data_IF_440883079537
#
_entry.id   IF_440883079537
#
_cell.length_a   1.000
_cell.length_b   1.000
_cell.length_c   1.000
_cell.angle_alpha   90.00
_cell.angle_beta   90.00
_cell.angle_gamma   90.00
#
_symmetry.space_group_name_H-M   'P 1'
#
loop_
_entity.id
_entity.type
_entity.pdbx_description
1 polymer ?
#
# COMPACT_ATOMS: atom_id res chain seq x y z
N UNK A 1 -2.10 14.68 50.39
CA UNK A 1 -1.77 13.51 49.18
C UNK A 1 -2.64 11.85 49.99
N UNK A 2 -2.36 11.73 50.69
CA UNK A 2 -3.34 10.28 51.22
C UNK A 2 -4.70 10.44 50.25
N UNK A 3 -5.98 11.48 50.80
CA UNK A 3 -6.87 11.78 50.76
C UNK A 3 -7.50 11.39 49.30
N UNK A 4 -6.52 11.57 48.36
CA UNK A 4 -7.15 12.01 46.55
C UNK A 4 -6.99 10.60 46.04
N UNK A 5 -6.04 9.46 46.48
CA UNK A 5 -5.40 7.94 46.28
C UNK A 5 -7.14 7.19 46.65
N UNK A 6 -7.72 7.78 47.72
CA UNK A 6 -8.57 6.34 48.29
C UNK A 6 -10.25 6.92 47.33
N UNK A 7 -10.07 8.18 46.53
CA UNK A 7 -11.21 8.41 46.00
C UNK A 7 -11.20 7.90 44.36
N UNK A 8 -9.84 7.94 43.84
CA UNK A 8 -9.41 6.86 42.76
C UNK A 8 -9.55 5.50 42.72
N UNK A 9 -9.11 4.94 44.08
CA UNK A 9 -9.05 3.68 44.30
C UNK A 9 -11.06 3.34 44.19
N UNK A 10 -11.82 4.24 45.24
CA UNK A 10 -13.18 3.56 45.34
C UNK A 10 -13.59 3.66 43.71
N UNK A 11 -13.40 4.56 42.92
CA UNK A 11 -14.34 4.78 41.46
C UNK A 11 -13.64 3.91 40.32
N UNK A 12 -12.64 3.21 40.45
CA UNK A 12 -12.10 2.56 39.86
C UNK A 12 -12.81 0.69 40.01
N UNK A 13 -13.13 0.44 41.44
CA UNK A 13 -13.78 -0.42 42.02
C UNK A 13 -15.02 -0.60 41.54
N UNK A 14 -15.37 0.68 41.83
CA UNK A 14 -17.21 0.82 41.32
C UNK A 14 -17.07 0.62 39.63
N UNK A 15 -16.29 1.06 39.09
CA UNK A 15 -16.66 0.66 37.38
C UNK A 15 -16.33 -0.64 37.39
N UNK A 16 -15.27 -1.25 38.03
CA UNK A 16 -15.37 -2.95 37.56
C UNK A 16 -16.73 -3.50 38.00
N UNK A 17 -16.99 -3.21 39.34
CA UNK A 17 -17.80 -3.71 39.87
C UNK A 17 -19.54 -3.65 38.85
N UNK A 18 -19.81 -2.18 38.39
CA UNK A 18 -20.91 -2.41 37.36
C UNK A 18 -20.08 -3.12 36.19
N UNK A 19 -19.38 -2.86 35.61
CA UNK A 19 -18.43 -3.79 34.03
C UNK A 19 -18.82 -5.10 34.85
N UNK A 20 -18.69 -5.82 35.52
CA UNK A 20 -18.78 -7.03 36.05
C UNK A 20 -20.43 -7.48 36.06
N UNK A 21 -21.37 -6.63 37.08
CA UNK A 21 -22.55 -6.49 36.89
C UNK A 21 -23.18 -6.49 35.90
N UNK A 22 -23.15 -5.62 34.98
CA UNK A 22 -23.58 -5.34 33.17
C UNK A 22 -23.01 -6.99 32.49
N UNK A 23 -21.72 -7.87 33.13
CA UNK A 23 -21.89 -8.87 32.32
C UNK A 23 -22.67 -10.01 32.25
N UNK A 24 -23.24 -9.83 33.51
CA UNK A 24 -23.85 -10.69 34.08
C UNK A 24 -25.22 -10.95 33.45
N UNK A 25 -25.98 -9.67 33.52
CA UNK A 25 -27.72 -9.81 33.21
C UNK A 25 -27.81 -9.51 31.61
N UNK A 26 -26.77 -9.55 30.36
CA UNK A 26 -27.35 -9.26 29.44
C UNK A 26 -26.77 -10.00 28.52
N UNK A 27 -25.65 -11.04 28.75
CA UNK A 27 -25.20 -12.00 28.12
C UNK A 27 -25.64 -13.44 27.62
N UNK A 28 -26.45 -13.73 28.41
CA UNK A 28 -26.92 -15.29 28.93
C UNK A 28 -28.34 -15.97 28.15
N UNK A 29 -29.09 -14.63 27.92
CA UNK A 29 -30.52 -15.30 27.53
C UNK A 29 -30.53 -15.07 25.37
N UNK A 30 -29.45 -14.78 25.22
CA UNK A 30 -29.27 -15.04 23.55
C UNK A 30 -28.54 -15.25 22.59
N UNK A 31 -27.44 -16.51 23.62
CA UNK A 31 -26.43 -17.05 22.98
C UNK A 31 -26.91 -18.51 22.80
N UNK A 32 -28.12 -18.88 23.08
CA UNK A 32 -28.44 -20.43 23.28
C UNK A 32 -29.38 -21.15 21.56
N UNK A 33 -29.26 -19.92 20.85
CA UNK A 33 -30.20 -20.36 19.53
C UNK A 33 -29.11 -20.58 18.49
N UNK A 34 -28.08 -19.78 18.60
CA UNK A 34 -26.90 -19.88 17.24
C UNK A 34 -26.00 -20.83 17.54
N UNK A 35 -25.73 -21.71 17.86
CA UNK A 35 -25.03 -22.98 17.92
C UNK A 35 -24.81 -24.34 17.06
N UNK A 36 -25.29 -23.84 16.10
CA UNK A 36 -24.95 -24.89 14.89
C UNK A 36 -23.45 -24.26 13.97
N UNK A 37 -22.70 -24.96 14.79
CA UNK A 37 -21.38 -25.30 14.34
C UNK A 37 -20.68 -25.09 13.07
N UNK A 38 -20.19 -23.58 12.46
CA UNK A 38 -18.74 -24.07 11.99
C UNK A 38 -17.89 -23.20 12.99
N UNK A 39 -16.18 -24.05 12.65
CA UNK A 39 -15.27 -23.44 13.70
C UNK A 39 -14.46 -22.31 12.63
N UNK A 40 -15.23 -21.18 13.01
CA UNK A 40 -14.40 -20.13 13.00
C UNK A 40 -13.01 -20.06 13.27
N UNK A 41 -12.03 -20.34 12.61
CA UNK A 41 -10.32 -20.09 13.01
C UNK A 41 -10.48 -18.46 12.97
N UNK A 42 -10.27 -17.79 13.98
CA UNK A 42 -9.87 -16.19 14.27
C UNK A 42 -9.48 -15.96 13.09
N UNK A 43 -9.82 -15.17 11.88
CA UNK A 43 -9.42 -15.05 10.09
C UNK A 43 -8.37 -13.90 10.83
N UNK A 44 -7.09 -14.05 11.40
CA UNK A 44 -6.37 -12.86 11.66
C UNK A 44 -6.66 -12.04 10.18
N UNK A 45 -7.01 -10.51 10.68
CA UNK A 45 -7.44 -9.41 9.34
C UNK A 45 -5.82 -8.92 9.38
N UNK A 46 -4.72 -9.14 7.99
CA UNK A 46 -4.38 -8.55 7.71
C UNK A 46 -4.26 -7.26 7.84
N UNK A 47 -3.33 -6.17 7.67
CA UNK A 47 -2.97 -4.57 7.42
C UNK A 47 -4.29 -4.38 5.94
N UNK A 48 -4.26 -5.34 4.87
CA UNK A 48 -4.97 -4.78 3.83
C UNK A 48 -6.51 -4.76 4.68
N UNK A 49 -7.35 -5.53 5.38
CA UNK A 49 -8.42 -5.69 5.72
C UNK A 49 -8.75 -4.40 6.93
N UNK A 50 -7.88 -4.33 7.04
CA UNK A 50 -8.60 -3.56 8.35
C UNK A 50 -9.62 -2.03 8.21
N UNK A 51 -9.13 -1.85 6.96
CA UNK A 51 -10.09 -0.41 6.64
C UNK A 51 -11.21 -1.03 6.89
N UNK A 52 -11.42 -2.00 6.08
CA UNK A 52 -12.91 -2.80 6.03
C UNK A 52 -13.50 -3.33 7.16
N UNK A 53 -12.73 -3.70 7.82
CA UNK A 53 -12.88 -3.82 9.32
C UNK A 53 -13.71 -3.08 10.20
N UNK A 54 -12.75 -1.90 10.20
CA UNK A 54 -12.72 -0.78 10.86
C UNK A 54 -14.14 -0.32 10.51
N UNK A 55 -14.32 0.19 9.40
CA UNK A 55 -15.63 0.48 9.23
C UNK A 55 -16.96 0.19 9.09
N UNK A 56 -16.85 -1.79 9.38
CA UNK A 56 -17.88 -2.49 9.72
C UNK A 56 -18.14 -2.06 10.64
N UNK A 57 -17.40 -1.96 11.72
CA UNK A 57 -17.60 -2.12 13.49
C UNK A 57 -17.93 -0.45 14.33
N UNK A 58 -17.18 0.57 13.18
CA UNK A 58 -17.45 2.17 13.35
C UNK A 58 -17.72 2.99 12.37
N UNK A 59 -19.27 2.44 11.74
CA UNK A 59 -19.33 3.72 10.84
C UNK A 59 -19.13 4.96 10.70
N UNK A 60 -19.66 5.45 11.60
CA UNK A 60 -19.12 6.75 11.67
C UNK A 60 -17.99 7.30 11.92
N UNK A 61 -16.89 6.44 11.55
CA UNK A 61 -15.24 6.85 11.63
C UNK A 61 -15.54 7.50 9.97
N UNK A 62 -16.05 7.01 9.26
CA UNK A 62 -16.51 7.40 7.38
C UNK A 62 -17.99 8.32 7.34
N UNK A 63 -16.82 9.54 6.81
CA UNK A 63 -17.77 10.60 6.68
C UNK A 63 -17.34 11.42 5.03
N UNK A 64 -18.29 12.02 4.58
CA UNK A 64 -17.61 12.62 2.87
C UNK A 64 -17.45 13.42 3.45
N UNK A 65 -16.10 14.02 2.44
CA UNK A 65 -15.50 15.25 2.64
C UNK A 65 -16.05 16.66 2.84
N UNK A 66 -17.57 16.31 1.67
CA UNK A 66 -18.59 17.85 1.38
C UNK A 66 -19.56 16.84 1.54
N UNK A 67 -20.34 17.71 2.84
CA UNK A 67 -21.75 17.67 3.05
C UNK A 67 -22.44 18.71 2.93
N UNK A 68 -23.84 18.15 2.40
CA UNK A 68 -24.83 19.17 1.83
C UNK A 68 -24.60 20.50 1.97
N UNK A 69 -24.14 21.74 2.94
CA UNK A 69 -23.50 22.82 2.91
C UNK A 69 -22.00 23.01 3.54
N UNK A 70 -21.32 22.08 4.22
CA UNK A 70 -20.20 22.01 5.06
C UNK A 70 -19.08 21.10 4.66
N UNK A 71 -18.33 21.94 4.12
CA UNK A 71 -16.96 21.25 3.58
C UNK A 71 -15.61 21.26 5.31
N UNK A 72 -15.16 19.95 5.56
CA UNK A 72 -14.14 19.89 6.48
C UNK A 72 -13.34 21.04 6.58
N UNK A 73 -13.01 21.96 6.97
CA UNK A 73 -11.62 22.82 6.73
C UNK A 73 -10.19 22.18 7.49
N UNK A 74 -9.28 22.33 6.32
CA UNK A 74 -7.81 21.88 6.28
C UNK A 74 -7.11 22.98 6.44
N UNK A 75 -6.30 22.61 7.77
CA UNK A 75 -5.02 23.81 7.56
C UNK A 75 -3.85 22.74 7.23
N UNK A 76 -3.31 21.71 6.80
CA UNK A 76 -2.42 21.30 6.42
C UNK A 76 -2.76 19.87 6.08
N UNK A 77 -2.35 19.90 4.63
CA UNK A 77 -2.41 18.76 3.38
C UNK A 77 -1.49 18.09 3.36
N UNK A 78 -1.64 16.44 3.41
CA UNK A 78 -0.42 15.18 3.50
C UNK A 78 -0.48 14.34 1.93
N UNK A 79 0.32 14.40 1.09
CA UNK A 79 0.11 13.52 0.19
C UNK A 79 1.08 12.54 0.02
N UNK A 80 0.90 10.92 0.24
CA UNK A 80 1.98 10.16 -0.18
C UNK A 80 1.79 9.88 -2.25
N UNK A 81 2.50 10.34 -2.77
CA UNK A 81 2.74 10.36 -4.26
C UNK A 81 2.71 9.01 -4.61
N UNK A 82 3.32 8.21 -4.05
CA UNK A 82 3.26 6.58 -4.16
C UNK A 82 1.88 6.31 -4.44
N UNK A 83 0.85 6.71 -3.96
CA UNK A 83 -0.84 6.11 -3.97
C UNK A 83 -0.84 6.73 -5.23
N UNK A 84 -0.57 8.14 -5.37
CA UNK A 84 -1.17 8.92 -6.63
C UNK A 84 -0.50 8.61 -7.92
N UNK A 85 1.09 8.01 -8.17
CA UNK A 85 1.13 7.47 -9.72
C UNK A 85 0.72 5.92 -9.50
N UNK A 86 0.55 5.51 -8.46
CA UNK A 86 -0.07 3.95 -8.62
C UNK A 86 -1.67 4.27 -9.20
N UNK A 87 -2.12 5.09 -8.79
CA UNK A 87 -3.83 5.65 -8.90
C UNK A 87 -3.20 6.29 -10.55
N UNK A 88 -3.03 6.82 -10.77
CA UNK A 88 -2.62 7.44 -12.45
C UNK A 88 -2.45 6.35 -13.54
N UNK A 89 -1.81 5.17 -13.10
CA UNK A 89 -0.85 4.50 -14.14
C UNK A 89 -1.80 3.30 -13.97
N UNK A 90 -2.80 2.20 -12.95
CA UNK A 90 -2.93 1.12 -12.97
C UNK A 90 -3.78 1.03 -12.45
N UNK A 91 -4.20 2.08 -11.55
CA UNK A 91 -5.45 1.72 -11.15
C UNK A 91 -6.87 1.72 -11.13
N UNK A 92 -7.60 0.42 -11.61
CA UNK A 92 -8.97 -0.16 -11.99
C UNK A 92 -8.73 -0.02 -13.42
N UNK A 93 -7.89 0.17 -14.87
CA UNK A 93 -7.93 0.12 -15.70
C UNK A 93 -7.85 -1.68 -16.23
N UNK A 94 -8.54 -2.38 -17.04
CA UNK A 94 -8.69 -3.93 -17.22
C UNK A 94 -7.33 -3.96 -17.94
N UNK A 95 -6.56 -3.32 -18.66
CA UNK A 95 -5.61 -3.29 -19.64
C UNK A 95 -4.40 -2.51 -19.16
N UNK A 96 -3.14 -2.07 -19.18
CA UNK A 96 -2.57 -1.45 -18.70
C UNK A 96 -2.69 -0.35 -20.29
N UNK A 97 -1.87 0.83 -19.63
CA UNK A 97 -2.34 1.58 -20.71
C UNK A 97 -0.78 1.55 -21.60
N UNK A 98 -1.09 2.59 -23.08
CA UNK A 98 0.03 2.35 -23.61
C UNK A 98 0.82 3.08 -23.04
N UNK A 99 2.06 3.17 -23.02
CA UNK A 99 3.34 3.57 -22.20
C UNK A 99 3.49 4.90 -23.31
N UNK A 100 2.76 6.18 -22.73
CA UNK A 100 3.41 7.61 -23.17
C UNK A 100 3.59 8.31 -22.08
N UNK A 101 4.95 8.43 -21.60
CA UNK A 101 5.48 9.32 -20.05
C UNK A 101 4.53 10.67 -20.00
N UNK A 102 4.65 11.27 -21.40
CA UNK A 102 3.77 12.75 -21.55
C UNK A 102 2.79 12.25 -21.05
N UNK A 103 1.97 12.33 -21.32
CA UNK A 103 0.63 11.52 -20.98
C UNK A 103 0.03 11.28 -19.83
N UNK A 104 1.13 10.78 -19.10
CA UNK A 104 1.32 10.23 -17.69
C UNK A 104 1.23 10.94 -16.75
N UNK A 105 2.63 12.02 -16.95
CA UNK A 105 2.68 13.16 -16.17
C UNK A 105 1.64 14.50 -16.42
N UNK A 106 1.31 14.46 -16.86
CA UNK A 106 0.22 15.41 -17.20
C UNK A 106 -1.23 14.80 -16.55
N UNK A 107 -1.58 13.88 -16.17
CA UNK A 107 -2.48 12.89 -15.93
C UNK A 107 -2.13 13.27 -14.10
N UNK A 108 -0.83 13.28 -13.87
CA UNK A 108 -0.65 13.20 -12.15
C UNK A 108 -0.79 14.79 -11.93
N UNK A 109 -0.13 15.19 -12.69
CA UNK A 109 -0.14 16.75 -12.16
C UNK A 109 -1.94 17.49 -11.88
N UNK A 110 -2.64 17.04 -13.29
CA UNK A 110 -3.91 17.32 -13.19
C UNK A 110 -5.02 16.41 -12.04
N UNK A 111 -4.38 15.36 -11.37
CA UNK A 111 -5.00 14.83 -10.51
C UNK A 111 -4.70 15.57 -9.38
N UNK A 112 -2.98 16.00 -8.85
CA UNK A 112 -2.67 16.64 -8.08
C UNK A 112 -3.81 17.74 -7.89
N UNK A 113 -3.72 19.10 -8.79
CA UNK A 113 -4.44 20.32 -8.77
C UNK A 113 -5.96 19.58 -8.18
N UNK A 114 -6.73 18.89 -8.88
CA UNK A 114 -7.80 18.49 -8.80
C UNK A 114 -7.83 18.42 -7.10
N UNK A 115 -6.99 17.68 -6.21
CA UNK A 115 -6.87 17.44 -5.07
C UNK A 115 -6.54 18.71 -4.26
N UNK A 116 -5.94 19.29 -4.72
CA UNK A 116 -5.74 21.21 -4.19
C UNK A 116 -7.00 22.12 -4.11
N UNK A 117 -7.44 21.94 -5.12
CA UNK A 117 -8.74 22.89 -5.38
C UNK A 117 -10.10 21.74 -4.44
N UNK A 118 -9.89 20.51 -4.62
CA UNK A 118 -10.93 19.74 -3.52
C UNK A 118 -10.37 19.95 -2.38
N UNK A 119 -9.83 20.08 -1.45
CA UNK A 119 -9.06 20.17 -0.08
C UNK A 119 -9.00 21.35 0.44
N UNK A 120 -8.58 22.46 -0.50
CA UNK A 120 -7.84 23.90 -0.16
C UNK A 120 -7.93 23.96 1.23
N UNK A 121 -6.35 23.72 1.24
CA UNK A 121 -5.43 23.75 2.37
C UNK A 121 -5.53 25.38 2.97
N UNK A 122 -5.54 25.59 4.08
CA UNK A 122 -5.32 27.15 4.83
C UNK A 122 -3.88 27.76 4.65
N UNK A 123 -2.63 26.38 4.98
CA UNK A 123 -1.55 26.79 5.35
C UNK A 123 -0.49 26.04 4.97
N UNK A 124 -0.74 24.89 4.61
CA UNK A 124 0.54 24.21 3.96
C UNK A 124 0.05 22.61 3.41
N UNK A 125 0.48 22.15 2.14
CA UNK A 125 0.74 21.47 1.21
C UNK A 125 2.21 20.34 1.85
N UNK A 126 2.13 19.43 2.39
CA UNK A 126 3.42 18.51 2.74
C UNK A 126 3.10 17.64 1.36
N UNK A 127 3.99 16.86 0.61
CA UNK A 127 4.31 16.00 -0.79
C UNK A 127 5.73 15.10 -0.20
N UNK A 128 4.98 14.04 -0.08
CA UNK A 128 5.93 12.74 0.04
C UNK A 128 6.01 11.91 -1.24
N UNK A 129 7.16 11.33 -1.86
CA UNK A 129 7.55 10.62 -2.39
C UNK A 129 8.39 9.52 -1.89
N UNK A 130 8.13 8.10 -2.18
CA UNK A 130 9.42 7.37 -1.59
C UNK A 130 10.89 7.56 -2.51
N UNK A 131 11.85 7.84 -1.46
CA UNK A 131 12.76 7.32 -1.62
C UNK A 131 13.48 6.07 -1.01
N UNK A 132 14.71 5.75 -0.62
CA UNK A 132 15.11 5.19 -0.75
C UNK A 132 14.94 4.51 0.95
N UNK A 133 14.50 3.19 0.94
CA UNK A 133 13.60 2.56 2.47
C UNK A 133 14.17 1.64 3.31
N UNK A 134 13.96 1.42 4.41
CA UNK A 134 14.82 0.35 5.22
C UNK A 134 14.52 -0.92 4.65
N UNK A 135 15.50 -1.27 5.35
CA UNK A 135 15.84 -3.35 4.91
C UNK A 135 14.44 -4.04 4.58
N UNK A 136 13.25 -3.65 5.94
CA UNK A 136 12.08 -4.49 6.20
C UNK A 136 11.49 -4.16 4.86
N UNK A 137 11.29 -3.24 4.55
CA UNK A 137 10.06 -2.45 3.44
C UNK A 137 10.95 -3.15 2.11
N UNK A 138 12.56 -2.81 1.96
CA UNK A 138 12.98 -3.18 0.52
C UNK A 138 12.57 -4.90 0.39
N UNK A 139 13.06 -6.07 1.68
CA UNK A 139 12.54 -7.06 1.39
C UNK A 139 10.72 -7.38 1.10
N UNK A 140 10.24 -6.80 1.53
CA UNK A 140 8.30 -6.85 1.14
C UNK A 140 8.01 -6.30 -0.35
N UNK A 141 8.79 -4.80 -0.42
CA UNK A 141 8.70 -4.65 -1.37
C UNK A 141 9.01 -5.64 -2.68
N UNK A 142 10.53 -6.24 -2.80
CA UNK A 142 10.83 -7.38 -3.48
C UNK A 142 10.53 -8.35 -3.46
N UNK A 143 9.85 -8.76 -2.39
CA UNK A 143 8.82 -10.04 -2.58
C UNK A 143 7.44 -9.91 -3.26
N UNK A 144 6.69 -8.30 -3.77
CA UNK A 144 5.93 -7.77 -4.18
C UNK A 144 6.38 -7.77 -5.83
N UNK A 145 7.45 -7.38 -6.00
CA UNK A 145 7.88 -7.18 -7.66
C UNK A 145 7.95 -8.45 -8.48
N UNK A 146 8.70 -9.11 -7.39
CA UNK A 146 8.75 -11.04 -8.02
C UNK A 146 7.56 -11.50 -8.37
N UNK A 147 6.88 -11.59 -7.08
CA UNK A 147 5.65 -11.90 -7.26
C UNK A 147 4.20 -11.33 -8.94
N UNK A 148 4.64 -10.10 -8.79
CA UNK A 148 4.30 -9.54 -9.89
C UNK A 148 4.30 -10.13 -11.19
N UNK A 149 6.00 -10.43 -11.53
CA UNK A 149 6.27 -11.16 -12.92
C UNK A 149 5.34 -12.01 -13.21
N UNK A 150 5.15 -13.21 -11.88
CA UNK A 150 4.22 -14.24 -12.28
C UNK A 150 2.46 -14.09 -12.57
N UNK A 151 2.33 -13.24 -12.78
CA UNK A 151 1.19 -12.29 -13.05
C UNK A 151 0.97 -11.90 -14.44
N UNK A 152 2.24 -11.43 -15.43
CA UNK A 152 2.24 -11.56 -16.48
C UNK A 152 2.02 -12.36 -17.18
N UNK A 153 0.37 -13.33 -18.20
CA UNK A 153 0.67 -13.76 -19.12
C UNK A 153 1.86 -14.13 -20.20
N UNK A 154 2.33 -15.04 -20.47
CA UNK A 154 2.98 -14.69 -21.48
C UNK A 154 2.44 -14.52 -23.12
N UNK A 155 1.39 -14.60 -22.75
CA UNK A 155 0.01 -14.27 -23.84
C UNK A 155 0.45 -12.90 -24.39
N UNK A 156 0.95 -12.20 -23.69
CA UNK A 156 1.07 -10.18 -24.15
C UNK A 156 2.09 -9.66 -24.62
N UNK A 157 2.32 -10.59 -25.71
CA UNK A 157 3.61 -9.39 -26.09
C UNK A 157 3.73 -7.85 -27.16
N UNK A 158 3.29 -7.33 -26.07
CA UNK A 158 3.03 -5.82 -26.42
C UNK A 158 3.70 -5.17 -25.42
N UNK A 159 4.55 -4.75 -26.94
CA UNK A 159 6.06 -4.26 -26.07
C UNK A 159 5.89 -2.86 -25.45
N UNK A 160 4.83 -2.22 -25.67
CA UNK A 160 4.29 -1.10 -25.04
C UNK A 160 3.95 -0.72 -24.03
N UNK A 161 3.54 -2.02 -23.15
CA UNK A 161 2.71 -1.37 -21.85
C UNK A 161 3.54 -1.08 -20.30
N UNK A 162 2.72 0.13 -20.14
CA UNK A 162 3.71 0.53 -18.64
C UNK A 162 4.18 -0.36 -17.43
N UNK A 163 5.31 -0.90 -17.19
CA UNK A 163 5.80 -1.32 -16.15
C UNK A 163 5.63 -0.74 -14.61
N UNK A 164 4.70 -1.53 -13.99
CA UNK A 164 4.79 -0.78 -12.74
C UNK A 164 5.89 -0.85 -11.56
N UNK A 165 7.10 -1.97 -12.16
CA UNK A 165 7.70 -2.02 -11.38
C UNK A 165 9.40 -0.50 -11.40
N UNK A 166 8.52 0.43 -12.29
CA UNK A 166 9.18 1.05 -12.74
C UNK A 166 9.19 2.44 -11.51
N UNK A 167 8.10 2.35 -10.81
CA UNK A 167 7.67 2.94 -9.85
C UNK A 167 8.41 3.03 -8.46
N UNK A 168 9.74 2.97 -8.94
CA UNK A 168 10.97 2.95 -7.49
C UNK A 168 11.68 3.47 -7.08
N UNK A 169 12.59 4.20 -6.24
CA UNK A 169 13.25 5.51 -6.57
C UNK A 169 14.77 4.83 -7.05
N UNK A 170 15.36 5.40 -7.75
CA UNK A 170 16.59 5.12 -8.66
C UNK A 170 16.53 5.02 -9.78
N UNK A 171 15.11 4.54 -10.58
CA UNK A 171 14.72 4.43 -11.68
C UNK A 171 14.71 5.77 -12.52
N UNK A 172 15.11 5.58 -13.67
CA UNK A 172 14.60 6.97 -14.99
C UNK A 172 13.67 7.44 -14.44
N UNK A 173 12.03 6.55 -14.64
CA UNK A 173 10.86 7.08 -14.96
C UNK A 173 10.66 7.86 -13.25
N UNK A 174 11.17 7.07 -12.18
CA UNK A 174 11.29 7.97 -10.81
C UNK A 174 11.94 9.37 -10.44
N UNK A 175 13.30 9.44 -11.35
CA UNK A 175 14.25 10.33 -11.52
C UNK A 175 13.29 11.70 -12.21
N UNK A 176 12.78 11.18 -13.70
CA UNK A 176 11.95 12.73 -14.08
C UNK A 176 10.68 12.90 -13.78
N UNK A 177 9.75 11.90 -12.74
CA UNK A 177 9.18 12.09 -11.88
C UNK A 177 9.17 13.10 -11.06
N UNK A 178 10.63 12.88 -10.61
CA UNK A 178 11.05 13.73 -8.94
C UNK A 178 11.38 15.41 -9.75
N UNK A 179 12.22 15.61 -10.75
CA UNK A 179 12.53 16.50 -11.49
C UNK A 179 11.50 17.32 -11.55
N UNK A 180 10.36 16.74 -12.64
CA UNK A 180 9.02 17.49 -13.40
C UNK A 180 8.69 18.00 -11.62
N UNK A 181 8.13 17.30 -10.76
CA UNK A 181 7.20 17.69 -9.65
C UNK A 181 8.21 18.58 -8.98
N UNK A 182 9.57 18.86 -8.44
CA UNK A 182 10.37 20.02 -8.25
C UNK A 182 10.23 20.83 -8.91
N UNK A 183 10.27 20.91 -9.78
CA UNK A 183 10.82 22.26 -11.24
C UNK A 183 8.55 22.80 -11.07
N UNK A 184 8.05 21.77 -10.94
CA UNK A 184 6.40 22.68 -11.02
C UNK A 184 6.20 23.25 -9.91
N UNK A 185 6.52 22.93 -8.79
CA UNK A 185 6.23 23.36 -7.11
C UNK A 185 6.99 24.64 -7.18
N UNK A 186 8.06 24.67 -7.86
CA UNK A 186 9.20 26.16 -7.55
C UNK A 186 8.66 27.10 -8.68
N UNK A 187 8.17 26.70 -9.92
CA UNK A 187 7.40 27.65 -10.32
C UNK A 187 6.08 28.45 -9.94
N UNK A 188 5.14 27.53 -9.66
CA UNK A 188 3.95 27.48 -8.29
C UNK A 188 4.44 28.77 -7.06
N UNK A 189 5.48 28.19 -6.60
CA UNK A 189 5.73 29.29 -5.43
C UNK A 189 6.08 30.24 -5.87
N UNK A 190 6.81 30.49 -6.62
CA UNK A 190 7.44 31.56 -7.83
C UNK A 190 6.38 32.27 -8.21
N UNK A 191 5.21 31.94 -8.57
CA UNK A 191 4.20 32.82 -9.18
C UNK A 191 2.99 33.29 -8.32
N UNK A 192 3.53 32.53 -7.10
CA UNK A 192 2.08 32.90 -5.87
C UNK A 192 0.68 32.26 -6.06
N UNK A 193 0.63 30.78 -6.83
CA UNK A 193 -0.82 30.78 -7.58
C UNK A 193 -1.87 30.09 -6.19
N UNK A 194 -1.02 29.85 -5.61
CA UNK A 194 -1.83 29.41 -4.25
C UNK A 194 -1.18 30.11 -3.17
N UNK A 195 -2.39 30.31 -1.92
CA UNK A 195 -2.31 31.02 -0.80
C UNK A 195 -1.44 30.57 0.10
N UNK A 196 -1.72 29.21 0.15
CA UNK A 196 -0.91 28.13 0.67
C UNK A 196 0.76 27.70 0.63
N UNK A 197 1.79 27.63 1.67
CA UNK A 197 2.95 27.09 1.52
C UNK A 197 3.09 25.63 1.18
N UNK A 198 3.91 25.38 0.35
CA UNK A 198 4.13 24.24 -0.26
C UNK A 198 5.81 23.53 0.28
N UNK A 199 5.66 22.48 0.45
CA UNK A 199 6.86 21.81 1.07
C UNK A 199 6.75 20.45 0.00
N UNK A 200 8.31 19.84 -0.77
CA UNK A 200 8.03 18.79 -1.47
C UNK A 200 9.33 18.32 -1.03
N UNK A 201 9.10 16.64 -1.24
CA UNK A 201 10.29 15.57 -0.41
C UNK A 201 9.96 14.54 -1.15
N UNK A 202 11.00 14.80 -2.37
CA UNK A 202 11.24 14.15 -3.51
C UNK A 202 11.67 12.51 -3.23
N UNK A 203 12.10 11.78 -4.01
CA UNK A 203 12.81 10.74 -4.26
C UNK A 203 14.06 10.52 -3.67
N UNK A 204 14.66 11.64 -4.02
CA UNK A 204 15.93 11.96 -3.55
C UNK A 204 16.33 12.05 -2.13
N UNK A 205 15.57 12.47 -1.14
CA UNK A 205 15.47 12.75 0.17
C UNK A 205 15.04 10.67 0.66
N UNK A 206 16.09 10.05 1.48
CA UNK A 206 15.41 9.10 2.45
C UNK A 206 14.45 8.98 2.84
N UNK A 207 13.88 7.59 2.58
CA UNK A 207 13.00 7.49 3.22
C UNK A 207 11.22 6.57 2.68
N UNK A 208 10.00 6.46 3.17
CA UNK A 208 8.83 6.34 2.79
C UNK A 208 8.19 7.63 2.84
N UNK A 209 7.14 7.67 2.08
CA UNK A 209 6.27 9.07 1.99
C UNK A 209 5.42 9.15 2.93
N UNK A 210 5.15 7.91 3.29
CA UNK A 210 4.09 8.15 4.84
C UNK A 210 5.32 8.57 6.22
N UNK A 211 6.09 7.88 6.14
CA UNK A 211 7.23 7.92 7.21
C UNK A 211 7.85 9.35 7.26
N UNK A 212 8.08 9.86 6.05
CA UNK A 212 8.66 11.13 5.78
C UNK A 212 7.70 12.36 6.48
N UNK A 213 6.01 12.04 6.16
CA UNK A 213 5.35 13.11 6.24
C UNK A 213 4.77 12.70 7.93
N UNK A 214 5.07 11.54 8.76
CA UNK A 214 5.31 11.56 9.95
C UNK A 214 6.01 11.96 10.73
N UNK A 215 7.41 11.51 10.27
CA UNK A 215 8.72 12.71 10.77
C UNK A 215 8.35 14.13 10.77
N UNK A 216 7.81 14.58 9.92
CA UNK A 216 7.56 16.06 9.50
C UNK A 216 6.47 16.56 10.92
N UNK A 217 5.59 15.67 10.72
CA UNK A 217 4.98 16.03 11.74
C UNK A 217 4.84 16.24 13.23
N UNK A 218 5.72 14.89 13.60
CA UNK A 218 7.03 14.75 15.02
C UNK A 218 7.86 16.01 15.25
N UNK A 219 8.48 16.60 14.26
CA UNK A 219 8.98 17.71 14.26
C UNK A 219 8.17 18.90 14.65
N UNK A 220 7.33 19.20 13.92
CA UNK A 220 6.71 20.54 14.11
C UNK A 220 5.91 20.03 14.95
N UNK A 221 4.98 19.59 15.83
CA UNK A 221 4.41 19.22 16.99
C UNK A 221 5.83 19.36 18.28
N UNK A 222 7.00 19.32 18.22
CA UNK A 222 7.81 19.98 18.99
C UNK A 222 8.60 21.28 19.15
N UNK A 223 8.22 21.30 17.49
CA UNK A 223 8.69 23.08 17.05
C UNK A 223 7.47 24.28 18.24
N UNK A 224 6.43 23.68 17.45
CA UNK A 224 5.07 24.67 17.50
C UNK A 224 4.22 23.82 18.72
N UNK A 225 3.73 23.85 19.50
CA UNK A 225 2.62 23.74 20.50
C UNK A 225 0.98 23.73 20.07
N UNK A 226 0.97 24.61 19.11
CA UNK A 226 -0.75 24.85 18.55
C UNK A 226 -0.52 24.09 17.43
N UNK A 227 0.32 23.23 16.92
CA UNK A 227 0.30 22.64 15.41
C UNK A 227 -0.48 21.24 15.86
N UNK A 228 -0.62 20.74 16.88
CA UNK A 228 -1.60 19.88 17.51
C UNK A 228 -2.66 20.20 17.33
N UNK A 229 -3.49 21.46 16.67
CA UNK A 229 -4.45 21.97 17.18
C UNK A 229 -4.95 22.06 15.44
N UNK A 230 -4.01 22.02 14.70
CA UNK A 230 -4.71 22.22 13.19
C UNK A 230 -4.98 20.81 12.47
N UNK A 231 -6.02 21.08 12.20
CA UNK A 231 -6.63 19.99 10.93
C UNK A 231 -6.21 19.73 9.74
N UNK A 232 -5.33 18.48 10.11
CA UNK A 232 -4.55 17.57 9.30
C UNK A 232 -5.04 16.31 8.54
N UNK A 233 -4.97 16.73 7.20
CA UNK A 233 -5.59 15.89 6.72
C UNK A 233 -4.49 14.67 5.46
N UNK A 234 -4.45 13.40 5.50
CA UNK A 234 -3.61 12.46 5.28
C UNK A 234 -4.12 12.16 3.88
N UNK A 235 -3.60 12.20 3.02
CA UNK A 235 -4.46 11.53 1.00
C UNK A 235 -3.40 10.14 1.14
N UNK A 236 -3.94 9.15 1.33
CA UNK A 236 -3.10 7.83 0.74
C UNK A 236 -4.08 6.43 0.96
N UNK A 237 -4.07 5.64 0.26
CA UNK A 237 -4.55 4.41 -0.10
C UNK A 237 -4.11 3.38 1.13
N UNK A 238 -3.35 3.24 1.66
CA UNK A 238 -2.34 2.30 2.60
C UNK A 238 -3.08 2.09 4.05
N UNK A 239 -3.34 1.32 4.41
CA UNK A 239 -4.17 1.05 5.37
C UNK A 239 -3.26 1.33 6.75
N UNK A 240 -2.17 1.35 6.72
CA UNK A 240 -1.11 1.47 7.81
C UNK A 240 -0.97 3.12 8.34
N UNK A 241 -1.45 3.81 7.01
CA UNK A 241 -2.01 5.34 7.67
C UNK A 241 -3.04 5.75 8.68
N UNK A 242 -3.74 4.51 8.85
CA UNK A 242 -4.25 4.66 9.84
C UNK A 242 -3.97 4.50 11.66
N UNK A 243 -3.15 3.19 11.50
CA UNK A 243 -2.50 3.48 12.72
C UNK A 243 -1.14 4.36 12.66
N UNK A 244 -0.63 4.61 11.39
CA UNK A 244 0.05 6.07 11.85
C UNK A 244 -0.25 7.47 12.44
N UNK A 245 -1.53 7.43 11.59
CA UNK A 245 -2.43 8.53 12.09
C UNK A 245 -2.72 8.64 13.89
N UNK A 246 -2.98 7.44 14.16
CA UNK A 246 -3.09 7.32 15.94
C UNK A 246 -1.62 7.77 16.61
N UNK A 247 -0.90 6.96 15.98
CA UNK A 247 0.04 7.53 16.49
C UNK A 247 0.66 8.76 16.89
N UNK A 248 0.08 9.41 15.84
CA UNK A 248 0.91 11.11 16.23
C UNK A 248 0.24 11.99 17.28
N UNK A 249 -0.53 11.17 17.85
CA UNK A 249 -1.53 12.01 19.19
C UNK A 249 -1.92 13.80 18.83
N UNK A 250 -2.18 13.81 17.20
CA UNK A 250 -2.82 14.99 16.85
C UNK A 250 -4.26 14.91 17.52
N UNK A 251 -4.67 16.22 17.51
CA UNK A 251 -6.09 16.06 18.24
C UNK A 251 -7.19 16.70 16.77
N UNK A 252 -7.13 16.78 15.77
CA UNK A 252 -7.94 16.70 14.26
C UNK A 252 -6.93 16.13 13.09
N UNK A 253 -7.22 14.90 12.99
CA UNK A 253 -6.30 14.02 12.01
C UNK A 253 -7.73 13.41 11.04
N UNK A 254 -7.55 13.76 9.74
CA UNK A 254 -8.34 13.04 8.79
C UNK A 254 -7.27 12.15 7.47
N UNK A 255 -7.97 11.27 7.36
CA UNK A 255 -7.44 10.48 6.14
C UNK A 255 -8.51 10.19 5.19
N UNK A 256 -7.40 10.84 3.69
CA UNK A 256 -8.48 11.14 2.36
C UNK A 256 -8.43 9.82 1.64
N UNK A 257 -9.49 9.42 1.57
CA UNK A 257 -9.37 7.69 0.07
C UNK A 257 -10.54 8.15 -0.53
N UNK A 258 -10.42 7.33 -1.71
CA UNK A 258 -11.27 7.34 -2.65
C UNK A 258 -12.26 6.52 -2.63
N UNK A 259 -13.17 6.67 -3.44
CA UNK A 259 -14.46 5.86 -3.53
C UNK A 259 -14.15 4.72 -3.44
N UNK A 260 -14.06 3.65 -3.12
CA UNK A 260 -13.89 2.25 -4.08
C UNK A 260 -15.18 2.02 -4.42
N UNK A 261 -15.33 2.21 -6.08
CA UNK A 261 -16.51 1.44 -6.46
C UNK A 261 -16.00 -0.19 -6.61
N UNK A 262 -16.40 -0.69 -6.22
CA UNK A 262 -16.48 -2.03 -5.86
C UNK A 262 -17.49 -2.93 -7.24
N UNK A 263 -16.74 -2.82 -8.28
CA UNK A 263 -17.95 -3.35 -9.64
C UNK A 263 -18.38 -4.93 -8.99
N UNK A 264 -19.13 -5.58 -9.80
CA UNK A 264 -19.26 -6.98 -8.56
C UNK A 264 -18.03 -7.77 -9.19
N UNK A 265 -17.68 -7.84 -10.39
CA UNK A 265 -16.72 -8.42 -11.14
C UNK A 265 -15.60 -8.87 -10.24
N UNK A 266 -14.91 -7.80 -9.45
CA UNK A 266 -13.61 -7.49 -8.50
C UNK A 266 -14.14 -8.34 -7.39
N UNK A 267 -15.50 -8.88 -6.36
CA UNK A 267 -15.73 -9.65 -5.77
C UNK A 267 -15.47 -10.89 -5.74
N UNK A 268 -15.69 -11.31 -6.93
CA UNK A 268 -15.08 -12.80 -7.26
C UNK A 268 -13.92 -13.43 -7.80
N UNK A 269 -13.19 -12.36 -8.65
CA UNK A 269 -12.16 -11.93 -8.22
C UNK A 269 -11.45 -12.14 -7.60
N UNK A 270 -11.80 -11.29 -6.37
CA UNK A 270 -10.52 -10.93 -5.22
C UNK A 270 -11.13 -12.73 -4.39
N UNK A 271 -12.14 -13.46 -4.19
CA UNK A 271 -12.54 -14.53 -3.46
C UNK A 271 -11.88 -15.69 -4.76
N UNK A 272 -11.93 -15.67 -5.95
CA UNK A 272 -10.46 -16.37 -6.66
C UNK A 272 -9.55 -16.50 -6.14
N UNK A 273 -8.80 -15.31 -5.84
CA UNK A 273 -7.07 -14.86 -5.51
C UNK A 273 -7.36 -15.38 -4.00
N UNK A 274 -7.67 -15.20 -2.97
CA UNK A 274 -8.20 -15.41 -1.87
C UNK A 274 -8.31 -17.25 -1.81
N UNK A 275 -8.77 -17.44 -2.97
CA UNK A 275 -9.18 -19.75 -2.38
C UNK A 275 -7.50 -19.83 -2.87
N UNK A 276 -7.20 -19.12 -4.23
CA UNK A 276 -5.34 -19.73 -4.18
C UNK A 276 -4.60 -19.22 -3.32
N UNK A 277 -4.89 -18.74 -2.61
CA UNK A 277 -3.32 -18.29 -1.89
C UNK A 277 -3.62 -19.17 -0.84
N UNK A 278 -4.71 -19.37 -0.34
CA UNK A 278 -5.29 -20.15 0.76
C UNK A 278 -4.83 -21.82 0.34
N UNK A 279 -5.37 -21.66 -0.84
CA UNK A 279 -4.39 -23.77 -1.31
C UNK A 279 -3.22 -24.10 -1.40
N UNK A 280 -2.29 -22.42 -1.72
CA UNK A 280 -0.66 -22.40 -1.96
C UNK A 280 0.14 -22.38 -0.58
N UNK A 281 -0.38 -22.18 0.45
CA UNK A 281 -0.30 -22.05 1.72
C UNK A 281 -0.30 -23.29 2.47
N UNK A 282 -1.79 -24.40 2.18
CA UNK A 282 -1.77 -25.24 2.84
C UNK A 282 -0.97 -26.65 1.84
N UNK A 283 -0.78 -26.58 0.38
CA UNK A 283 0.04 -27.59 0.06
C UNK A 283 1.53 -27.49 0.25
N UNK A 284 2.35 -26.34 0.77
CA UNK A 284 3.10 -26.05 1.36
C UNK A 284 3.86 -26.35 2.54
N UNK A 285 2.54 -26.80 3.73
CA UNK A 285 2.75 -27.11 4.86
C UNK A 285 2.74 -29.41 4.57
N UNK A 286 2.05 -29.54 4.09
CA UNK A 286 2.06 -30.87 3.47
C UNK A 286 3.41 -31.48 2.70
N UNK A 287 4.17 -30.97 2.36
CA UNK A 287 5.47 -31.57 1.65
C UNK A 287 6.41 -31.63 2.53
N UNK A 288 6.55 -30.79 3.43
CA UNK A 288 7.46 -30.63 4.73
C UNK A 288 7.63 -32.07 5.36
N UNK A 289 6.74 -32.88 5.62
CA UNK A 289 6.81 -34.05 6.21
C UNK A 289 6.35 -35.20 5.65
N UNK A 290 7.30 -35.76 4.71
CA UNK A 290 7.25 -37.20 4.46
C UNK A 290 8.68 -37.70 4.49
N UNK A 291 9.43 -38.31 5.40
CA UNK A 291 10.87 -38.62 5.29
C UNK A 291 10.40 -40.08 4.42
N UNK A 292 11.52 -39.94 3.14
CA UNK A 292 11.44 -41.32 2.12
C UNK A 292 11.90 -42.92 3.05
N UNK A 293 11.03 -43.62 3.42
CA UNK A 293 11.10 -45.12 3.89
C UNK A 293 11.35 -45.74 2.48
N UNK A 294 12.36 -47.05 2.52
CA UNK A 294 12.82 -47.66 1.17
C UNK A 294 11.37 -48.67 0.75
N UNK A 295 11.75 -48.79 -0.40
CA UNK A 295 12.05 -50.15 -0.72
C UNK A 295 12.39 -50.62 -1.54
N UNK A 296 13.16 -51.55 -2.01
CA UNK A 296 13.61 -52.36 -3.03
C UNK A 296 15.09 -52.16 -4.16
N UNK A 297 15.76 -52.33 -3.58
CA UNK A 297 16.98 -52.59 -4.52
C UNK A 297 16.67 -54.61 -4.98
N UNK A 298 16.94 -54.29 -6.52
CA UNK A 298 17.22 -55.97 -6.99
C UNK A 298 18.21 -55.50 -7.79
N UNK A 299 19.60 -56.20 -7.82
CA UNK A 299 20.36 -55.98 -8.61
C UNK A 299 20.63 -57.04 -9.60
N UNK A 300 21.40 -56.68 -10.76
CA UNK A 300 21.75 -57.48 -11.87
C UNK A 300 22.51 -56.91 -12.85
N UNK A 301 23.77 -56.42 -12.56
CA UNK A 301 25.26 -56.82 -13.49
C UNK A 301 24.97 -57.06 -14.79
N UNK A 302 26.53 -56.09 -15.08
CA UNK A 302 26.80 -56.18 -16.61
C UNK A 302 26.06 -54.58 -17.42
N UNK A 303 27.24 -53.98 -17.20
CA UNK A 303 28.31 -53.58 -17.67
C UNK A 303 28.68 -52.85 -19.00
N UNK A 304 29.13 -51.61 -18.26
CA UNK A 304 29.81 -50.53 -19.75
C UNK A 304 30.11 -49.27 -19.55
N UNK A 305 31.39 -48.67 -20.05
CA UNK A 305 31.82 -47.68 -19.78
C UNK A 305 31.28 -46.66 -21.21
N UNK A 306 30.81 -45.50 -21.34
CA UNK A 306 31.67 -44.67 -22.28
C UNK A 306 31.25 -42.88 -22.20
N UNK A 307 32.82 -42.31 -22.21
CA UNK A 307 32.47 -41.48 -22.38
C UNK A 307 31.98 -40.63 -23.26
N UNK A 308 31.71 -39.34 -23.27
CA UNK A 308 31.94 -37.54 -23.75
C UNK A 308 32.13 -37.58 -25.56
N UNK A 309 31.22 -37.24 -26.13
CA UNK A 309 31.63 -36.45 -27.52
C UNK A 309 30.63 -35.59 -27.37
N UNK A 310 31.56 -34.07 -27.78
CA UNK A 310 30.99 -32.94 -28.24
C UNK A 310 31.18 -33.22 -29.81
N UNK A 311 30.24 -32.46 -30.51
CA UNK A 311 30.80 -32.14 -32.02
C UNK A 311 29.66 -31.21 -32.67
N UNK A 312 30.04 -30.03 -33.07
CA UNK A 312 29.93 -28.56 -33.71
C UNK A 312 29.73 -29.23 -35.10
N UNK A 313 29.00 -29.07 -35.84
CA UNK A 313 29.28 -28.85 -36.98
C UNK A 313 28.48 -27.17 -37.10
N UNK A 314 29.37 -26.35 -38.26
CA UNK A 314 29.13 -25.02 -39.40
C UNK A 314 28.33 -25.69 -40.64
N UNK A 315 27.95 -24.98 -41.08
CA UNK A 315 27.81 -24.69 -42.42
C UNK A 315 27.31 -23.48 -42.71
N UNK A 316 28.62 -22.70 -43.28
CA UNK A 316 28.55 -21.43 -43.96
C UNK A 316 28.52 -21.75 -46.11
N UNK A 317 27.81 -21.41 -46.80
CA UNK A 317 28.08 -20.72 -48.02
C UNK A 317 26.71 -20.23 -48.92
N UNK A 318 26.43 -19.28 -49.50
CA UNK A 318 27.86 -18.38 -50.67
C UNK A 318 26.70 -17.20 -51.27
N UNK A 319 27.56 -16.19 -50.80
CA UNK A 319 26.93 -15.34 -52.35
C UNK A 319 28.33 -14.04 -52.76
N UNK A 320 28.42 -14.27 -53.87
CA UNK A 320 29.99 -14.03 -54.49
C UNK A 320 30.01 -12.03 -54.54
N UNK A 321 31.62 -12.05 -54.92
CA UNK A 321 31.83 -10.77 -55.28
C UNK A 321 31.65 -10.41 -56.82
N UNK A 322 31.32 -8.95 -57.29
CA UNK A 322 31.91 -8.20 -58.21
C UNK A 322 32.54 -6.90 -57.97
N UNK A 323 34.19 -6.92 -58.28
CA UNK A 323 34.39 -5.41 -58.09
C UNK A 323 34.62 -4.74 -59.15
N UNK A 324 34.78 -3.46 -58.63
CA UNK A 324 35.83 -2.51 -59.38
C UNK A 324 35.66 -1.13 -59.08
N UNK A 325 36.79 -0.13 -58.73
CA UNK A 325 36.95 1.66 -59.01
C UNK A 325 36.29 2.09 -58.23
#
# INVERSE_FOLDING_TARGET
MIAFISLWVLCIINVMAYCISLNKYKFIKSYNLYNKRKHQQNVLYGIPRMYKWLTSYYPTVREELINNEKQKSVDIFYIDMNGVIHHCTHANKEKLPIYDEHELFSNILQYLKNLFYLIKPKKLIYIGVDGVSPKAKMNQQRKRRFLSIFKINDNDNTSNLFNPNCITTGTDFMYKINLSLNKWFKILKKKKVFEFDVIFSGSDVAGEGEHKILKYIRENCKRDSNFKNYNHCIYGLDADLIMLSLVTHLNNIFILRDKFKISNDLHNNMLENIERTQNTFNNDEYNSFNEPQNDNINYNEEGENIQLNEKSKTNESLVKEENNV
#
